data_IF_313413666627
#
_entry.id   IF_313413666627
#
_cell.length_a   1.000
_cell.length_b   1.000
_cell.length_c   1.000
_cell.angle_alpha   90.00
_cell.angle_beta   90.00
_cell.angle_gamma   90.00
#
_symmetry.space_group_name_H-M   'P 1'
#
loop_
_entity.id
_entity.type
_entity.pdbx_description
1 polymer ?
#
# COMPACT_ATOMS: atom_id res chain seq x y z
N UNK A 1 7.65 13.46 -33.89
CA UNK A 1 6.58 14.15 -33.23
C UNK A 1 7.24 13.37 -31.45
N UNK A 2 7.42 14.06 -30.93
CA UNK A 2 8.44 13.64 -29.37
C UNK A 2 7.44 13.14 -28.65
N UNK A 3 7.79 11.92 -28.11
CA UNK A 3 6.59 10.92 -27.01
C UNK A 3 7.30 11.55 -25.54
N UNK A 4 7.64 13.02 -25.82
CA UNK A 4 8.50 12.91 -24.13
C UNK A 4 8.32 14.21 -23.45
N UNK A 5 7.19 14.72 -23.08
CA UNK A 5 6.26 15.57 -22.44
C UNK A 5 5.31 15.15 -21.15
N UNK A 6 5.62 14.99 -20.24
CA UNK A 6 4.65 14.73 -18.72
C UNK A 6 4.03 15.88 -18.60
N UNK A 7 2.84 15.59 -18.09
CA UNK A 7 1.67 17.10 -17.86
C UNK A 7 2.20 17.53 -16.92
N UNK A 8 2.25 18.90 -16.63
CA UNK A 8 2.62 19.48 -15.16
C UNK A 8 1.68 18.86 -14.13
N UNK A 9 2.42 18.32 -12.80
CA UNK A 9 1.85 17.86 -11.66
C UNK A 9 0.44 17.94 -11.35
N UNK A 10 0.19 19.59 -11.63
CA UNK A 10 -1.27 20.46 -11.25
C UNK A 10 -2.34 20.29 -11.62
N UNK A 11 -1.90 19.46 -12.88
CA UNK A 11 -2.68 19.87 -14.05
C UNK A 11 -3.18 17.33 -14.41
N UNK A 12 -2.68 16.81 -13.24
CA UNK A 12 -3.57 15.60 -13.25
C UNK A 12 -4.41 15.46 -12.64
N UNK A 13 -5.45 14.54 -12.85
CA UNK A 13 -6.61 14.19 -12.30
C UNK A 13 -6.59 13.35 -11.23
N UNK A 14 -6.59 13.79 -10.31
CA UNK A 14 -7.01 12.79 -8.84
C UNK A 14 -8.04 11.55 -9.20
N UNK A 15 -7.49 10.41 -9.57
CA UNK A 15 -7.71 9.29 -9.82
C UNK A 15 -8.50 8.38 -8.17
N UNK A 16 -7.31 8.33 -7.26
CA UNK A 16 -7.66 7.91 -6.13
C UNK A 16 -7.32 8.45 -5.05
N UNK A 17 -8.14 9.54 -4.45
CA UNK A 17 -7.85 9.99 -3.24
C UNK A 17 -7.09 9.65 -2.29
N UNK A 18 -6.31 10.37 -1.49
CA UNK A 18 -5.57 9.78 -0.19
C UNK A 18 -6.28 9.17 1.05
N UNK A 19 -7.14 9.75 1.11
CA UNK A 19 -8.30 9.32 2.22
C UNK A 19 -9.00 8.03 1.78
N UNK A 20 -9.70 7.77 0.44
CA UNK A 20 -9.77 6.47 -0.14
C UNK A 20 -8.68 5.19 -0.22
N UNK A 21 -7.62 5.98 -0.40
CA UNK A 21 -6.48 4.96 -0.29
C UNK A 21 -6.39 4.51 1.09
N UNK A 22 -6.01 5.59 2.61
CA UNK A 22 -6.02 5.15 3.71
C UNK A 22 -7.12 4.31 3.77
N UNK A 23 -8.59 4.44 3.58
CA UNK A 23 -9.83 3.77 3.99
C UNK A 23 -9.25 2.58 3.71
N UNK A 24 -8.77 2.24 2.44
CA UNK A 24 -8.81 0.81 1.57
C UNK A 24 -7.39 0.40 2.70
N UNK A 25 -6.45 0.57 2.82
CA UNK A 25 -5.41 0.14 3.41
C UNK A 25 -5.91 -0.46 4.95
N UNK A 26 -6.55 0.03 5.92
CA UNK A 26 -7.26 0.16 6.69
C UNK A 26 -7.83 -0.84 6.65
N UNK A 27 -9.18 -1.26 6.00
CA UNK A 27 -10.01 -2.15 5.91
C UNK A 27 -8.99 -3.83 5.28
N UNK A 28 -7.80 -3.30 4.97
CA UNK A 28 -7.21 -4.92 4.28
C UNK A 28 -5.95 -5.18 5.45
N UNK A 29 -5.67 -4.27 6.33
CA UNK A 29 -5.03 -4.61 7.65
C UNK A 29 -5.50 -5.27 8.81
N UNK A 30 -7.15 -5.23 8.78
CA UNK A 30 -7.94 -5.45 9.82
C UNK A 30 -8.15 -6.76 9.09
N UNK A 31 -8.73 -7.04 7.89
CA UNK A 31 -8.86 -8.44 7.04
C UNK A 31 -7.60 -9.23 7.45
N UNK A 32 -6.41 -8.82 6.83
CA UNK A 32 -5.28 -9.75 6.76
C UNK A 32 -5.16 -10.12 8.71
N UNK A 33 -5.57 -9.16 9.47
CA UNK A 33 -5.07 -9.83 10.70
C UNK A 33 -5.92 -11.17 11.55
N UNK A 34 -7.17 -10.85 10.48
CA UNK A 34 -8.56 -11.98 11.22
C UNK A 34 -7.97 -13.01 10.43
N UNK A 35 -7.58 -12.76 9.14
CA UNK A 35 -7.27 -14.32 8.28
C UNK A 35 -5.94 -14.96 9.30
N UNK A 36 -5.19 -14.30 9.41
CA UNK A 36 -3.57 -14.68 9.75
C UNK A 36 -3.45 -14.57 11.40
N UNK A 37 -4.54 -14.49 12.24
CA UNK A 37 -4.59 -14.18 13.77
C UNK A 37 -3.32 -15.41 14.61
N UNK A 38 -2.99 -16.38 14.38
CA UNK A 38 -2.43 -17.40 14.68
C UNK A 38 -1.63 -17.70 13.77
N UNK A 39 -1.03 -17.43 12.57
CA UNK A 39 -0.52 -17.63 11.54
C UNK A 39 1.22 -16.61 11.39
N UNK A 40 1.89 -17.45 11.42
CA UNK A 40 3.37 -16.42 10.58
C UNK A 40 2.92 -15.60 9.11
N UNK A 41 3.03 -14.39 9.79
CA UNK A 41 3.10 -13.10 8.00
C UNK A 41 4.70 -12.85 7.68
N UNK A 42 4.52 -12.89 6.40
CA UNK A 42 5.37 -12.58 5.65
C UNK A 42 4.75 -11.24 4.38
N UNK A 43 5.19 -10.36 4.87
CA UNK A 43 4.84 -8.99 3.66
C UNK A 43 6.01 -9.21 2.69
N UNK A 44 5.90 -9.83 1.45
CA UNK A 44 6.98 -10.03 0.52
C UNK A 44 6.91 -8.26 -0.42
N UNK A 45 7.83 -7.17 0.01
CA UNK A 45 7.75 -6.12 -1.11
C UNK A 45 8.31 -6.61 -2.45
N UNK A 46 7.27 -6.54 -3.45
CA UNK A 46 7.83 -6.50 -4.86
C UNK A 46 7.84 -5.21 -5.52
N UNK A 47 9.01 -4.70 -6.01
CA UNK A 47 9.10 -3.41 -6.66
C UNK A 47 9.20 -2.47 -5.95
N UNK A 48 10.24 -1.61 -6.25
CA UNK A 48 10.84 -0.38 -5.55
C UNK A 48 9.42 0.41 -5.30
N UNK A 49 8.60 0.68 -5.75
CA UNK A 49 7.40 1.65 -5.47
C UNK A 49 6.52 1.38 -4.71
N UNK A 50 6.03 -0.05 -4.46
CA UNK A 50 5.39 -0.69 -3.40
C UNK A 50 6.09 -0.77 -1.83
N UNK A 51 6.95 -0.34 -1.65
CA UNK A 51 7.62 0.17 0.22
C UNK A 51 6.55 1.64 1.01
N UNK A 52 6.02 1.92 0.42
CA UNK A 52 5.05 3.17 0.65
C UNK A 52 3.64 2.65 1.05
N UNK A 53 2.89 1.75 0.07
CA UNK A 53 1.91 0.64 0.27
C UNK A 53 1.93 0.10 1.62
N UNK A 54 3.35 -0.97 1.24
CA UNK A 54 3.67 -1.90 2.62
C UNK A 54 3.96 -1.32 3.83
N UNK A 55 4.26 -0.30 4.11
CA UNK A 55 4.58 0.71 5.43
C UNK A 55 3.34 1.03 5.50
N UNK A 56 2.46 1.55 4.75
CA UNK A 56 1.08 1.89 5.43
C UNK A 56 0.43 0.95 5.83
N UNK A 57 0.27 -0.27 4.95
CA UNK A 57 -0.53 -1.62 5.45
C UNK A 57 0.24 -2.07 7.03
N UNK A 58 1.27 -2.22 6.81
CA UNK A 58 2.30 -2.74 8.18
C UNK A 58 1.83 -2.45 9.46
N UNK A 59 1.56 -0.78 9.33
CA UNK A 59 0.74 -0.17 10.31
C UNK A 59 -0.21 -0.65 10.50
N UNK A 60 -1.29 -0.72 10.07
CA UNK A 60 -2.62 -1.25 10.26
C UNK A 60 -2.94 -2.76 10.50
N UNK A 61 -1.88 -3.66 10.92
CA UNK A 61 -1.88 -4.89 11.37
C UNK A 61 -1.77 -4.89 12.62
N UNK A 62 -2.79 -5.63 13.18
CA UNK A 62 -2.98 -5.85 14.94
C UNK A 62 -2.08 -6.93 15.26
N UNK A 63 -1.02 -8.12 14.67
CA UNK A 63 -0.49 -9.27 14.95
C UNK A 63 0.74 -9.37 14.27
N UNK A 64 1.64 -9.59 14.42
CA UNK A 64 3.41 -9.56 14.36
C UNK A 64 3.46 -9.69 12.80
N UNK A 65 4.23 -9.30 12.11
CA UNK A 65 4.79 -9.57 11.01
C UNK A 65 6.16 -9.20 10.91
N UNK A 66 6.65 -9.99 9.87
CA UNK A 66 8.13 -9.68 8.81
C UNK A 66 8.01 -9.25 7.90
N UNK A 67 9.05 -8.03 7.50
CA UNK A 67 9.00 -6.96 5.96
C UNK A 67 10.02 -8.27 5.31
N UNK A 68 9.82 -8.37 3.95
CA UNK A 68 11.04 -8.89 3.47
C UNK A 68 10.73 -8.54 1.39
N UNK A 69 12.07 -8.39 0.98
CA UNK A 69 12.20 -7.96 -0.25
C UNK A 69 12.72 -8.23 -1.23
#
# INVERSE_FOLDING_TARGET
>A
MSETEFPPFDTLPVLIDADLIRKRVEELGRKISEDYKNQPLILLVVLKGSFLFCADLARQLSIPCRIEF
#
